data_IF_751481204713
#
_entry.id   IF_751481204713
#
_cell.length_a   1.000
_cell.length_b   1.000
_cell.length_c   1.000
_cell.angle_alpha   90.00
_cell.angle_beta   90.00
_cell.angle_gamma   90.00
#
_symmetry.space_group_name_H-M   'P 1'
#
loop_
_entity.id
_entity.type
_entity.pdbx_description
1 polymer ?
#
# COMPACT_ATOMS: atom_id res chain seq x y z
N UNK A 1 -15.55 -5.49 8.34
CA UNK A 1 -13.89 -4.97 7.86
C UNK A 1 -13.89 -3.35 7.35
N UNK A 2 -13.23 -2.38 7.73
CA UNK A 2 -13.33 -1.41 6.68
C UNK A 2 -12.40 -1.02 5.83
N UNK A 3 -12.76 -1.02 4.49
CA UNK A 3 -11.57 -0.66 3.41
C UNK A 3 -10.24 0.04 3.86
N UNK A 4 -9.94 0.73 4.75
CA UNK A 4 -8.57 1.76 5.52
C UNK A 4 -8.35 0.46 6.27
N UNK A 5 -9.07 -0.22 6.90
CA UNK A 5 -8.26 -1.43 8.42
C UNK A 5 -7.64 -2.33 6.73
N UNK A 6 -8.28 -2.95 6.11
CA UNK A 6 -7.86 -3.97 4.74
C UNK A 6 -6.62 -3.49 4.26
N UNK A 7 -6.44 -1.81 3.66
CA UNK A 7 -5.88 -1.27 3.24
C UNK A 7 -4.52 -1.81 3.46
N UNK A 8 -4.40 -1.41 5.14
CA UNK A 8 -3.18 -1.05 6.17
C UNK A 8 -2.61 -3.04 6.49
N UNK A 9 -3.87 -3.80 6.53
CA UNK A 9 -3.44 -5.29 7.01
C UNK A 9 -3.10 -5.34 5.21
N UNK A 10 -3.27 -5.51 3.84
CA UNK A 10 -3.08 -6.45 2.92
C UNK A 10 -1.54 -5.14 2.43
N UNK A 11 -1.39 -4.32 2.58
CA UNK A 11 0.18 -3.36 2.54
C UNK A 11 1.16 -4.11 3.26
N UNK A 12 0.41 -4.31 4.43
CA UNK A 12 1.34 -5.22 6.00
C UNK A 12 1.83 -6.29 5.42
N UNK A 13 0.80 -7.57 4.67
CA UNK A 13 1.22 -8.53 4.42
C UNK A 13 1.39 -8.63 2.83
N UNK A 14 1.78 -7.52 1.73
CA UNK A 14 2.24 -7.86 0.78
C UNK A 14 3.92 -7.60 1.04
N UNK A 15 4.35 -9.04 0.49
CA UNK A 15 6.06 -8.89 0.51
C UNK A 15 6.48 -7.57 0.09
N UNK A 16 6.80 -6.74 1.11
CA UNK A 16 7.52 -5.60 0.74
C UNK A 16 9.01 -6.58 -0.16
N UNK A 17 8.89 -6.39 -1.61
CA UNK A 17 9.47 -6.89 -2.36
C UNK A 17 10.59 -5.74 -1.62
N UNK A 18 11.94 -6.05 -1.58
CA UNK A 18 12.49 -5.18 -1.73
C UNK A 18 13.42 -4.60 -2.60
N UNK A 19 12.58 -4.15 -3.65
CA UNK A 19 12.53 -3.53 -4.97
C UNK A 19 12.86 -2.04 -4.30
N UNK A 20 14.28 -1.12 -4.74
CA UNK A 20 14.60 -0.16 -4.40
C UNK A 20 13.43 0.89 -5.16
N UNK A 21 13.09 1.47 -3.89
CA UNK A 21 12.01 2.34 -4.18
C UNK A 21 11.70 3.71 -5.40
N UNK A 22 12.56 3.41 -6.49
CA UNK A 22 13.05 4.72 -6.81
C UNK A 22 12.69 4.52 -8.54
N UNK A 23 11.77 3.29 -8.43
CA UNK A 23 10.90 2.98 -10.06
C UNK A 23 9.44 3.15 -9.89
N UNK A 24 8.86 4.58 -10.01
CA UNK A 24 7.45 5.19 -10.02
C UNK A 24 6.39 4.19 -10.84
N UNK A 25 7.37 2.95 -11.68
CA UNK A 25 6.65 2.16 -12.27
C UNK A 25 6.34 0.42 -11.49
N UNK A 26 7.04 0.70 -10.06
CA UNK A 26 6.70 -0.23 -9.07
C UNK A 26 5.69 -0.23 -8.64
N UNK A 27 5.08 0.99 -7.97
CA UNK A 27 4.08 1.71 -7.11
C UNK A 27 2.69 1.49 -8.22
N UNK A 28 3.09 1.75 -9.18
CA UNK A 28 1.75 1.52 -10.49
C UNK A 28 1.87 0.23 -10.39
N UNK A 29 2.31 -0.75 -10.92
CA UNK A 29 2.16 -2.70 -10.57
C UNK A 29 1.80 -2.81 -9.00
N UNK A 30 2.51 -2.26 -8.08
CA UNK A 30 1.60 -2.38 -6.72
C UNK A 30 0.18 -2.05 -6.68
N UNK A 31 0.10 -0.71 -6.68
CA UNK A 31 -1.56 0.10 -6.75
C UNK A 31 -2.28 -0.95 -7.74
N UNK A 32 -1.85 -1.79 -8.86
CA UNK A 32 -2.91 -2.44 -9.76
C UNK A 32 -3.21 -3.73 -8.85
N UNK A 33 -1.89 -4.17 -8.18
CA UNK A 33 -2.27 -5.37 -7.64
C UNK A 33 -2.89 -5.20 -6.49
N UNK A 34 -2.95 -4.08 -5.89
CA UNK A 34 -4.52 -4.20 -4.24
C UNK A 34 -5.65 -3.45 -4.86
N UNK A 35 -5.43 -3.02 -6.23
CA UNK A 35 -7.23 -3.07 -7.12
C UNK A 35 -7.40 -4.15 -7.18
N UNK A 36 -6.75 -5.39 -7.73
CA UNK A 36 -7.18 -6.13 -7.94
C UNK A 36 -7.89 -6.89 -6.67
N UNK A 37 -6.89 -7.10 -6.16
CA UNK A 37 -7.19 -7.98 -4.03
C UNK A 37 -8.61 -7.44 -3.68
N UNK A 38 -8.79 -5.93 -4.09
CA UNK A 38 -9.64 -5.02 -3.43
C UNK A 38 -10.84 -5.51 -3.86
N UNK A 39 -10.88 -5.71 -5.06
CA UNK A 39 -11.86 -6.04 -5.90
C UNK A 39 -12.51 -7.17 -5.79
N UNK A 40 -12.04 -8.50 -5.79
CA UNK A 40 -11.43 -10.13 -4.82
C UNK A 40 -12.41 -9.78 -3.39
N UNK A 41 -11.88 -9.06 -2.98
CA UNK A 41 -12.59 -9.09 -1.19
C UNK A 41 -13.75 -8.32 -1.11
N UNK A 42 -14.22 -8.14 -2.30
CA UNK A 42 -15.60 -7.50 -2.64
C UNK A 42 -16.23 -5.66 -2.56
N UNK A 43 -14.78 -5.05 -2.48
CA UNK A 43 -14.89 -3.20 -1.90
C UNK A 43 -14.56 -2.99 -3.61
N UNK A 44 -15.59 -2.30 -4.23
CA UNK A 44 -15.79 -1.32 -5.06
C UNK A 44 -14.43 -0.42 -5.28
N UNK A 45 -13.76 -0.57 -6.62
CA UNK A 45 -12.93 0.83 -7.18
C UNK A 45 -12.76 1.67 -6.23
N UNK A 46 -14.18 2.75 -6.58
CA UNK A 46 -14.66 3.81 -6.23
C UNK A 46 -14.16 4.25 -4.55
N UNK A 47 -14.53 2.94 -3.74
CA UNK A 47 -14.24 3.01 -2.14
C UNK A 47 -12.75 2.71 -2.21
N UNK A 48 -11.76 1.95 -3.32
CA UNK A 48 -10.58 1.88 -3.08
C UNK A 48 -10.00 3.64 -3.41
N UNK A 49 -10.38 4.08 -4.41
CA UNK A 49 -9.53 5.10 -4.84
C UNK A 49 -10.16 6.38 -3.70
N UNK A 50 -11.28 6.44 -3.00
CA UNK A 50 -11.57 7.63 -2.14
C UNK A 50 -10.83 7.17 -0.51
N UNK A 51 -10.26 5.93 -0.45
CA UNK A 51 -9.85 5.58 0.96
C UNK A 51 -8.23 5.81 0.42
N UNK A 52 -7.75 5.75 -0.57
CA UNK A 52 -6.82 5.93 -1.26
C UNK A 52 -6.59 7.81 -1.31
N UNK A 53 -7.49 8.86 -1.57
CA UNK A 53 -7.23 9.97 -1.65
C UNK A 53 -7.08 10.28 -3.28
N UNK A 54 -7.82 9.54 -3.86
CA UNK A 54 -7.92 9.67 -5.35
C UNK A 54 -6.46 8.78 -5.90
N UNK A 55 -5.00 8.68 -5.28
CA UNK A 55 -4.44 8.10 -6.07
C UNK A 55 -3.48 6.87 -4.42
N UNK A 56 -3.91 5.82 -5.14
CA UNK A 56 -3.36 4.42 -4.82
C UNK A 56 -1.94 4.33 -4.78
N UNK A 57 -0.80 4.68 -5.60
CA UNK A 57 -0.13 4.43 -6.07
C UNK A 57 0.91 5.75 -4.91
N UNK A 58 0.36 6.88 -5.05
CA UNK A 58 0.69 7.49 -3.69
C UNK A 58 1.06 7.30 -2.44
N UNK A 59 -0.20 7.08 -2.36
CA UNK A 59 -0.46 6.10 -0.85
C UNK A 59 0.15 4.86 -0.06
N UNK A 60 0.68 4.04 -1.74
CA UNK A 60 1.60 3.49 -1.49
C UNK A 60 2.94 3.48 -1.18
N UNK A 61 3.23 4.69 -1.92
CA UNK A 61 4.85 5.03 -1.56
C UNK A 61 4.78 5.46 -0.05
N UNK A 62 3.92 6.73 0.67
CA UNK A 62 3.63 7.13 1.77
C UNK A 62 3.94 5.90 2.83
N UNK A 63 3.42 4.90 2.91
CA UNK A 63 3.19 3.72 3.59
C UNK A 63 4.60 3.46 3.63
N UNK A 64 5.14 2.78 2.72
CA UNK A 64 6.72 2.32 2.40
C UNK A 64 8.10 3.11 2.80
N UNK A 65 7.15 4.51 3.14
CA UNK A 65 8.12 5.78 3.95
C UNK A 65 8.15 5.43 5.45
N UNK A 66 6.85 5.50 5.78
CA UNK A 66 6.29 4.74 7.31
C UNK A 66 7.22 4.00 7.81
N UNK A 67 7.10 2.53 7.01
CA UNK A 67 7.69 1.14 7.29
C UNK A 67 9.04 1.46 7.98
N UNK A 68 10.08 1.92 6.62
CA UNK A 68 11.24 2.18 6.78
C UNK A 68 12.02 3.02 8.04
N UNK A 69 10.74 4.50 8.13
CA UNK A 69 11.51 5.35 9.18
C UNK A 69 11.09 4.19 10.86
N UNK A 70 10.07 3.56 11.12
CA UNK A 70 9.85 2.58 11.82
C UNK A 70 10.64 1.78 11.99
N UNK A 71 10.83 0.80 10.87
CA UNK A 71 11.99 -0.39 11.25
C UNK A 71 13.50 0.16 11.46
N UNK A 72 13.93 1.84 11.23
CA UNK A 72 14.97 2.86 11.65
C UNK A 72 15.20 3.12 12.90
N UNK A 73 13.90 3.39 13.41
CA UNK A 73 13.82 3.51 15.06
C UNK A 73 13.41 2.51 15.97
N UNK A 74 13.04 1.03 15.60
CA UNK A 74 12.93 -0.06 15.98
C UNK A 74 14.59 -0.59 16.68
N UNK A 75 15.62 -0.49 15.45
CA UNK A 75 16.79 -1.48 15.29
C UNK A 75 17.66 -0.23 15.92
N UNK A 76 17.07 1.20 16.56
CA UNK A 76 18.41 1.95 17.29
C UNK A 76 17.68 1.56 18.66
N UNK A 77 17.07 0.94 19.15
CA UNK A 77 17.05 0.72 20.83
C UNK A 77 17.57 -0.60 21.14
#
# INVERSE_FOLDING_TARGET
>A
MRITEWIEDSIFLLPVIATPADEELDFAMLAGVLRAEAQYAGFSVEALETACSGDISWRMRMLSMWMEDKEEHEHRR
#
